data_IF_652243885650
#
_entry.id   IF_652243885650
#
_cell.length_a   1.000
_cell.length_b   1.000
_cell.length_c   1.000
_cell.angle_alpha   90.00
_cell.angle_beta   90.00
_cell.angle_gamma   90.00
#
_symmetry.space_group_name_H-M   'P 1'
#
loop_
_entity.id
_entity.type
_entity.pdbx_description
1 polymer ?
#
# COMPACT_ATOMS: atom_id res chain seq x y z
N UNK A 1 -38.08 51.88 -48.37
CA UNK A 1 -38.07 52.60 -47.32
C UNK A 1 -38.41 52.83 -45.74
N UNK A 2 -37.24 52.60 -45.08
CA UNK A 2 -37.01 52.04 -44.24
C UNK A 2 -36.53 50.60 -43.61
N UNK A 3 -35.33 50.25 -43.15
CA UNK A 3 -34.62 50.69 -42.34
C UNK A 3 -34.59 50.88 -40.88
N UNK A 4 -33.82 50.23 -39.99
CA UNK A 4 -34.07 50.48 -38.50
C UNK A 4 -34.94 49.19 -38.21
N UNK A 5 -33.98 47.72 -37.72
CA UNK A 5 -34.30 47.28 -36.40
C UNK A 5 -32.43 46.11 -36.73
N UNK A 6 -31.43 46.47 -36.88
CA UNK A 6 -30.12 45.81 -36.53
C UNK A 6 -29.64 46.57 -34.71
N UNK A 7 -30.61 45.31 -34.22
CA UNK A 7 -30.10 45.04 -32.73
C UNK A 7 -30.20 44.28 -32.05
N UNK A 8 -28.89 43.60 -31.83
CA UNK A 8 -28.23 42.79 -30.70
C UNK A 8 -29.04 41.24 -30.45
N UNK A 9 -28.47 40.67 -31.41
CA UNK A 9 -28.31 39.38 -29.93
C UNK A 9 -26.97 38.55 -30.49
N UNK A 10 -26.01 38.91 -30.23
CA UNK A 10 -24.17 38.58 -30.11
C UNK A 10 -24.68 37.92 -28.46
N UNK A 11 -25.30 37.04 -28.49
CA UNK A 11 -25.67 36.25 -27.58
C UNK A 11 -23.97 35.53 -27.03
N UNK A 12 -23.18 36.63 -26.58
CA UNK A 12 -22.09 35.57 -26.27
C UNK A 12 -22.27 34.16 -25.19
N UNK A 13 -21.71 32.84 -25.86
CA UNK A 13 -21.84 31.84 -26.15
C UNK A 13 -20.60 32.08 -25.05
N UNK A 14 -20.42 32.34 -23.98
CA UNK A 14 -19.75 32.19 -22.53
C UNK A 14 -20.05 30.31 -22.76
N UNK A 15 -19.09 29.74 -23.05
CA UNK A 15 -18.82 28.19 -23.13
C UNK A 15 -18.75 28.43 -21.63
N UNK A 16 -19.27 27.59 -20.31
CA UNK A 16 -19.16 27.67 -19.28
C UNK A 16 -17.09 27.25 -18.97
N UNK A 17 -16.62 28.29 -18.53
CA UNK A 17 -14.96 27.50 -18.14
C UNK A 17 -15.51 27.25 -17.59
N UNK A 18 -15.05 25.30 -17.79
CA UNK A 18 -15.01 23.74 -17.68
C UNK A 18 -14.22 24.69 -16.06
N UNK A 19 -15.25 24.35 -14.62
CA UNK A 19 -15.38 25.10 -13.54
C UNK A 19 -13.74 24.40 -12.67
N UNK A 20 -12.78 25.15 -12.44
CA UNK A 20 -11.88 24.65 -11.46
C UNK A 20 -11.71 22.95 -11.48
N UNK A 21 -11.45 22.41 -12.78
CA UNK A 21 -10.66 21.02 -12.36
C UNK A 21 -9.68 21.25 -11.48
N UNK A 22 -9.97 20.98 -9.88
CA UNK A 22 -8.88 20.93 -9.25
C UNK A 22 -8.19 20.10 -9.69
N UNK A 23 -6.81 20.36 -10.15
CA UNK A 23 -5.42 19.84 -10.32
C UNK A 23 -5.54 18.92 -8.98
N UNK A 24 -5.92 17.65 -9.32
CA UNK A 24 -5.71 16.93 -8.77
C UNK A 24 -4.55 16.37 -8.35
N UNK A 25 -3.40 17.08 -7.52
CA UNK A 25 -2.76 16.71 -6.85
C UNK A 25 -2.34 15.40 -6.52
N UNK A 26 -2.23 14.37 -7.42
CA UNK A 26 -2.15 13.53 -7.18
C UNK A 26 -0.99 13.39 -6.46
N UNK A 27 -0.85 12.52 -5.71
CA UNK A 27 0.57 12.96 -4.28
C UNK A 27 1.57 12.15 -5.09
N UNK A 28 2.87 12.54 -5.88
CA UNK A 28 3.38 11.02 -6.66
C UNK A 28 3.67 9.89 -6.31
N UNK A 29 3.73 9.83 -4.97
CA UNK A 29 3.42 8.71 -4.32
C UNK A 29 2.08 7.55 -4.81
N UNK A 30 1.06 7.86 -5.07
CA UNK A 30 -0.33 6.98 -5.25
C UNK A 30 0.07 6.75 -6.42
N UNK A 31 0.36 7.89 -7.37
CA UNK A 31 0.45 7.45 -8.83
C UNK A 31 1.90 6.31 -8.89
N UNK A 32 2.87 6.09 -8.30
CA UNK A 32 4.12 5.44 -8.29
C UNK A 32 3.71 4.12 -7.87
N UNK A 33 2.39 3.82 -7.09
CA UNK A 33 1.96 2.70 -6.35
C UNK A 33 1.28 1.85 -7.18
N UNK A 34 0.92 2.95 -7.79
CA UNK A 34 -1.04 2.66 -9.25
C UNK A 34 0.24 1.93 -10.11
N UNK A 35 1.36 2.54 -10.58
CA UNK A 35 2.39 2.13 -11.74
C UNK A 35 3.36 0.67 -11.74
N UNK A 36 3.73 0.87 -9.87
CA UNK A 36 4.00 -0.31 -9.76
C UNK A 36 3.13 -1.77 -9.94
N UNK A 37 2.07 -1.24 -9.39
CA UNK A 37 0.81 -2.27 -9.38
C UNK A 37 0.30 -2.95 -10.71
N UNK A 38 0.65 -2.05 -11.68
CA UNK A 38 0.39 -2.50 -13.27
C UNK A 38 1.42 -3.06 -13.87
N UNK A 39 2.51 -3.33 -13.23
CA UNK A 39 3.84 -3.61 -13.55
C UNK A 39 3.89 -5.11 -13.37
N UNK A 40 3.06 -5.68 -11.71
CA UNK A 40 2.63 -6.95 -11.42
C UNK A 40 1.51 -7.39 -12.04
N UNK A 41 0.47 -6.41 -12.32
CA UNK A 41 -0.58 -7.28 -13.01
C UNK A 41 0.14 -7.58 -14.73
N UNK A 42 1.15 -7.04 -15.25
CA UNK A 42 1.38 -6.99 -16.39
C UNK A 42 1.98 -8.32 -16.64
N UNK A 43 2.93 -8.68 -15.20
CA UNK A 43 3.76 -9.84 -15.46
C UNK A 43 3.24 -11.18 -14.95
N UNK A 44 2.28 -11.06 -14.38
CA UNK A 44 0.94 -12.10 -14.01
C UNK A 44 0.48 -12.53 -14.86
N UNK A 45 -0.03 -11.34 -15.81
CA UNK A 45 -0.77 -11.69 -17.30
C UNK A 45 0.01 -12.25 -18.32
N UNK A 46 1.86 -11.66 -18.17
CA UNK A 46 2.59 -12.09 -19.36
C UNK A 46 2.97 -14.23 -18.55
N UNK A 47 2.60 -14.65 -17.83
CA UNK A 47 2.65 -15.66 -17.00
C UNK A 47 1.67 -16.77 -17.62
N UNK A 48 0.60 -16.36 -18.20
CA UNK A 48 -0.24 -16.93 -18.80
C UNK A 48 -2.05 -16.20 -17.64
N UNK A 49 -1.94 -16.18 -16.70
CA UNK A 49 -2.84 -15.51 -15.89
C UNK A 49 -4.10 -14.37 -16.60
N UNK A 50 -5.06 -15.26 -17.26
CA UNK A 50 -5.92 -13.87 -17.98
C UNK A 50 -7.35 -13.94 -17.46
N UNK A 51 -7.96 -14.74 -16.18
CA UNK A 51 -9.00 -14.14 -15.86
C UNK A 51 -9.30 -13.47 -14.56
N UNK A 52 -9.57 -12.24 -14.61
CA UNK A 52 -9.38 -11.41 -13.29
C UNK A 52 -10.76 -11.04 -12.47
N UNK A 53 -10.54 -11.26 -11.02
CA UNK A 53 -11.68 -11.22 -10.03
C UNK A 53 -11.37 -10.18 -9.81
N UNK A 54 -12.21 -8.69 -9.00
CA UNK A 54 -12.00 -7.74 -7.64
C UNK A 54 -12.94 -8.72 -7.23
N UNK A 55 -12.19 -8.61 -5.76
CA UNK A 55 -13.13 -8.80 -4.85
C UNK A 55 -12.48 -8.13 -3.36
N UNK A 56 -13.23 -6.91 -3.08
CA UNK A 56 -12.74 -6.01 -2.26
C UNK A 56 -11.40 -5.60 -2.27
N UNK A 57 -10.79 -5.50 -0.95
CA UNK A 57 -8.90 -5.50 -1.36
C UNK A 57 -8.29 -5.86 -1.87
N UNK A 58 -8.57 -7.37 -2.69
CA UNK A 58 -8.13 -8.64 -4.03
C UNK A 58 -8.27 -8.12 -5.11
N UNK A 59 -6.93 -8.80 -5.81
CA UNK A 59 -7.68 -8.85 -7.11
C UNK A 59 -6.86 -10.62 -7.12
N UNK A 60 -7.97 -11.58 -8.41
CA UNK A 60 -7.61 -12.59 -8.20
C UNK A 60 -7.20 -13.28 -9.77
N UNK A 61 -6.00 -13.30 -9.86
CA UNK A 61 -5.62 -13.38 -11.44
C UNK A 61 -5.43 -15.19 -11.65
N UNK A 62 -6.50 -16.07 -12.56
CA UNK A 62 -6.67 -17.11 -12.81
C UNK A 62 -5.94 -17.59 -14.20
N UNK A 63 -5.74 -18.78 -13.65
CA UNK A 63 -4.83 -19.65 -14.74
C UNK A 63 -5.74 -20.07 -15.80
N UNK A 64 -5.86 -20.26 -17.12
CA UNK A 64 -7.09 -21.01 -18.22
C UNK A 64 -6.77 -22.41 -17.48
N UNK A 65 -5.89 -23.24 -17.50
CA UNK A 65 -4.84 -24.37 -17.06
C UNK A 65 -5.27 -24.26 -15.47
N UNK A 66 -5.80 -25.24 -15.11
CA UNK A 66 -6.34 -25.16 -13.51
C UNK A 66 -5.54 -25.71 -12.75
N UNK A 67 -4.45 -26.45 -13.27
CA UNK A 67 -2.94 -27.21 -12.39
C UNK A 67 -2.02 -25.65 -11.92
N UNK A 68 -2.15 -24.74 -12.92
CA UNK A 68 -1.37 -23.72 -12.06
C UNK A 68 -1.58 -22.33 -11.16
N UNK A 69 -2.90 -22.65 -11.05
CA UNK A 69 -3.55 -22.22 -9.70
C UNK A 69 -4.37 -20.86 -10.26
N UNK A 70 -4.05 -19.87 -9.13
CA UNK A 70 -4.40 -18.46 -9.13
C UNK A 70 -3.57 -17.71 -8.36
N UNK A 71 -3.45 -16.58 -8.58
CA UNK A 71 -2.33 -15.58 -8.02
C UNK A 71 -3.46 -14.45 -7.21
N UNK A 72 -3.28 -14.03 -5.78
CA UNK A 72 -4.41 -13.49 -4.93
C UNK A 72 -3.15 -12.11 -4.98
N UNK A 73 -3.38 -10.59 -5.46
CA UNK A 73 -2.79 -10.15 -5.16
C UNK A 73 -3.87 -9.20 -4.60
N UNK A 74 -3.05 -8.81 -3.19
CA UNK A 74 -3.73 -7.89 -2.25
C UNK A 74 -3.70 -6.04 -2.10
N UNK A 75 -4.05 -5.44 -1.79
CA UNK A 75 -4.21 -3.66 -1.82
C UNK A 75 -2.80 -3.24 -1.05
N UNK A 76 -2.95 -4.15 -0.13
CA UNK A 76 -1.16 -3.91 0.59
C UNK A 76 0.21 -4.34 0.53
N UNK A 77 -0.33 -4.44 -0.94
CA UNK A 77 1.12 -5.63 -1.54
C UNK A 77 1.54 -7.17 -1.22
N UNK A 78 0.98 -8.22 -0.35
CA UNK A 78 0.46 -9.21 -0.34
C UNK A 78 0.27 -9.94 -1.44
N UNK A 79 1.25 -11.10 -1.62
CA UNK A 79 0.83 -11.67 -2.91
C UNK A 79 1.31 -13.45 -2.58
N UNK A 80 -0.19 -14.06 -2.53
CA UNK A 80 -0.28 -15.78 -2.17
C UNK A 80 -0.36 -16.40 -3.69
N UNK A 81 0.10 -17.59 -3.94
CA UNK A 81 -0.63 -18.21 -5.42
C UNK A 81 -1.11 -19.45 -4.27
N UNK A 82 -2.53 -19.35 -4.88
CA UNK A 82 -3.53 -20.18 -3.88
C UNK A 82 -4.06 -21.73 -5.34
N UNK A 83 -4.55 -22.59 -4.71
CA UNK A 83 -4.70 -23.93 -5.76
C UNK A 83 -6.48 -22.83 -6.30
N UNK A 84 -6.76 -23.30 -7.13
CA UNK A 84 -7.94 -22.96 -7.84
C UNK A 84 -8.44 -24.39 -7.01
N UNK A 85 -9.91 -23.69 -6.85
CA UNK A 85 -11.25 -24.68 -6.39
C UNK A 85 -11.96 -25.56 -7.49
N UNK A 86 -12.36 -26.79 -6.64
CA UNK A 86 -13.20 -27.35 -7.60
C UNK A 86 -14.37 -25.97 -8.67
N UNK A 87 -14.29 -26.27 -9.85
CA UNK A 87 -15.14 -25.49 -10.00
C UNK A 87 -16.04 -25.41 -10.74
N UNK A 88 -17.53 -25.79 -11.61
CA UNK A 88 -18.63 -26.03 -12.18
C UNK A 88 -18.79 -25.24 -13.32
N UNK A 89 -18.04 -25.26 -14.41
CA UNK A 89 -17.89 -24.20 -15.41
C UNK A 89 -18.93 -25.05 -16.58
N UNK A 90 -20.07 -24.34 -17.12
CA UNK A 90 -20.61 -25.05 -18.04
C UNK A 90 -19.71 -24.88 -19.18
N UNK A 91 -19.10 -25.81 -19.70
CA UNK A 91 -18.55 -26.38 -20.93
C UNK A 91 -19.00 -25.71 -22.12
N UNK A 92 -18.27 -25.25 -22.82
CA UNK A 92 -18.75 -25.23 -24.18
C UNK A 92 -18.73 -26.21 -25.07
N UNK A 93 -20.20 -26.26 -25.52
CA UNK A 93 -20.82 -27.52 -26.30
C UNK A 93 -20.89 -27.25 -27.86
N UNK A 94 -21.29 -28.48 -28.50
CA UNK A 94 -21.65 -28.08 -30.09
C UNK A 94 -22.78 -27.42 -29.81
N UNK A 95 -23.81 -27.11 -28.86
CA UNK A 95 -25.14 -26.63 -28.93
C UNK A 95 -25.45 -25.91 -28.15
N UNK A 96 -24.49 -25.05 -27.44
CA UNK A 96 -24.55 -24.33 -26.15
C UNK A 96 -23.38 -23.36 -25.75
N UNK A 97 -23.74 -22.10 -25.78
CA UNK A 97 -22.38 -21.06 -24.93
C UNK A 97 -22.10 -21.67 -24.07
N UNK A 98 -20.81 -21.32 -23.39
CA UNK A 98 -19.88 -21.58 -21.97
C UNK A 98 -20.71 -21.18 -21.20
N UNK A 99 -20.89 -21.47 -20.30
CA UNK A 99 -21.41 -20.90 -18.94
C UNK A 99 -23.49 -20.27 -19.09
N UNK A 100 -24.07 -20.90 -20.54
CA UNK A 100 -25.29 -20.95 -20.85
C UNK A 100 -26.29 -22.27 -19.19
N UNK A 101 -27.51 -21.60 -19.25
CA UNK A 101 -28.59 -22.53 -18.66
C UNK A 101 -28.46 -23.75 -19.28
N UNK A 102 -28.33 -23.95 -20.97
CA UNK A 102 -27.93 -25.19 -21.41
C UNK A 102 -26.93 -25.72 -21.30
N UNK A 103 -25.27 -25.25 -21.39
CA UNK A 103 -24.46 -25.46 -21.07
C UNK A 103 -24.53 -26.31 -19.82
N UNK A 104 -25.00 -25.43 -18.75
CA UNK A 104 -24.83 -26.32 -17.25
C UNK A 104 -26.00 -27.39 -16.79
N UNK A 105 -26.83 -27.31 -17.79
CA UNK A 105 -27.94 -28.71 -18.23
C UNK A 105 -27.29 -29.72 -18.85
N UNK A 106 -26.23 -29.54 -19.72
CA UNK A 106 -25.76 -30.27 -20.06
C UNK A 106 -24.50 -31.14 -19.37
N UNK A 107 -24.47 -30.43 -18.38
CA UNK A 107 -23.49 -30.94 -17.23
C UNK A 107 -24.08 -32.19 -15.67
N UNK A 108 -25.37 -31.84 -16.03
CA UNK A 108 -26.21 -33.59 -15.24
C UNK A 108 -25.94 -34.21 -16.21
N UNK A 109 -25.88 -34.32 -17.18
CA UNK A 109 -25.88 -35.68 -18.54
C UNK A 109 -24.21 -36.45 -18.19
N UNK A 110 -23.57 -35.43 -18.55
CA UNK A 110 -21.81 -35.14 -18.43
C UNK A 110 -21.72 -34.74 -17.33
N UNK A 111 -21.31 -35.35 -15.93
CA UNK A 111 -20.84 -34.24 -14.85
C UNK A 111 -18.90 -33.81 -15.11
N UNK A 112 -18.48 -35.17 -15.60
CA UNK A 112 -16.99 -35.15 -15.82
C UNK A 112 -16.68 -33.55 -16.71
N UNK A 113 -17.46 -33.43 -17.94
CA UNK A 113 -16.78 -32.73 -18.60
C UNK A 113 -17.04 -31.38 -18.09
N UNK A 114 -17.99 -30.68 -16.89
CA UNK A 114 -18.07 -29.45 -16.63
C UNK A 114 -17.45 -29.65 -15.19
N UNK A 115 -17.33 -30.37 -14.52
CA UNK A 115 -16.27 -30.62 -13.25
C UNK A 115 -14.63 -30.25 -13.92
N UNK A 116 -14.14 -29.02 -13.51
CA UNK A 116 -12.85 -28.95 -13.46
C UNK A 116 -11.77 -29.77 -11.93
N UNK A 117 -11.57 -30.61 -12.41
CA UNK A 117 -10.79 -30.80 -11.02
C UNK A 117 -9.75 -30.00 -10.12
N UNK A 118 -9.62 -29.20 -10.96
CA UNK A 118 -8.57 -27.86 -10.38
C UNK A 118 -7.45 -28.61 -10.11
N UNK A 119 -6.60 -27.52 -8.90
CA UNK A 119 -5.15 -27.89 -9.13
C UNK A 119 -5.41 -29.36 -7.63
N UNK A 120 -6.78 -29.18 -7.39
CA UNK A 120 -6.50 -30.65 -5.88
C UNK A 120 -5.92 -32.08 -6.78
N UNK A 121 -6.10 -32.20 -8.18
CA UNK A 121 -5.56 -33.50 -8.24
C UNK A 121 -4.54 -33.21 -8.47
N UNK A 122 -3.42 -32.48 -8.68
CA UNK A 122 -2.05 -31.88 -8.68
C UNK A 122 -1.36 -32.34 -7.78
N UNK A 123 -0.25 -33.27 -7.32
CA UNK A 123 0.37 -33.36 -6.44
C UNK A 123 1.29 -32.71 -5.91
N UNK A 124 1.35 -32.49 -4.38
CA UNK A 124 1.44 -31.57 -3.53
C UNK A 124 2.90 -30.95 -4.30
N UNK A 125 4.21 -31.60 -4.82
CA UNK A 125 5.40 -31.24 -4.99
C UNK A 125 5.18 -30.35 -6.68
N UNK A 126 4.44 -30.79 -7.02
CA UNK A 126 4.40 -30.55 -8.83
C UNK A 126 3.71 -29.21 -8.32
N UNK A 127 2.87 -28.47 -7.11
CA UNK A 127 2.25 -27.55 -6.95
C UNK A 127 3.37 -26.62 -6.43
N UNK A 128 3.98 -27.00 -5.70
CA UNK A 128 4.87 -26.41 -5.18
C UNK A 128 6.00 -25.76 -6.17
N UNK A 129 6.37 -26.56 -7.00
CA UNK A 129 7.09 -26.04 -8.43
C UNK A 129 6.94 -25.34 -9.07
N UNK A 130 5.27 -25.44 -9.29
CA UNK A 130 4.94 -23.95 -10.27
C UNK A 130 4.60 -22.89 -9.05
N UNK A 131 4.20 -22.69 -7.71
CA UNK A 131 3.82 -21.51 -7.00
C UNK A 131 5.68 -20.93 -6.85
N UNK A 132 6.63 -21.45 -6.63
CA UNK A 132 7.81 -21.23 -7.05
C UNK A 132 7.97 -20.98 -7.76
N UNK A 133 8.09 -21.26 -8.98
CA UNK A 133 8.02 -20.45 -10.21
C UNK A 133 7.31 -19.17 -10.80
N UNK A 134 6.37 -19.13 -10.50
CA UNK A 134 5.55 -17.96 -10.74
C UNK A 134 5.85 -16.80 -9.65
N UNK A 135 6.30 -17.24 -8.21
CA UNK A 135 6.41 -16.23 -7.44
C UNK A 135 7.93 -16.12 -7.63
N UNK A 136 8.87 -16.58 -8.39
CA UNK A 136 9.87 -16.33 -8.61
C UNK A 136 10.15 -15.37 -9.91
N UNK A 137 8.89 -15.38 -11.02
CA UNK A 137 9.04 -14.57 -11.81
C UNK A 137 8.70 -13.14 -11.48
N UNK A 138 7.73 -13.10 -10.80
CA UNK A 138 7.15 -11.80 -9.69
C UNK A 138 7.66 -11.28 -9.21
N UNK A 139 8.72 -11.99 -8.37
CA UNK A 139 9.11 -11.68 -7.26
C UNK A 139 9.68 -9.89 -6.88
N UNK A 140 10.24 -9.56 -7.97
CA UNK A 140 11.05 -8.65 -8.29
C UNK A 140 9.92 -7.26 -8.21
N UNK A 141 8.86 -7.18 -9.31
CA UNK A 141 7.96 -6.35 -8.98
C UNK A 141 6.97 -6.35 -7.92
N UNK A 142 6.98 -7.56 -7.67
CA UNK A 142 5.83 -7.48 -6.00
C UNK A 142 6.68 -6.85 -4.73
N UNK A 143 8.53 -6.73 -4.86
CA UNK A 143 9.15 -6.15 -3.55
C UNK A 143 9.18 -4.82 -4.11
N UNK A 144 9.39 -4.34 -4.65
CA UNK A 144 9.20 -3.01 -5.74
C UNK A 144 8.19 -2.47 -5.47
N UNK A 145 6.68 -3.06 -5.85
CA UNK A 145 5.57 -2.59 -5.45
C UNK A 145 5.24 -2.14 -3.73
N UNK A 146 5.55 -3.79 -2.94
CA UNK A 146 5.33 -3.50 -1.53
C UNK A 146 6.57 -2.31 -0.97
N UNK A 147 7.62 -2.01 -1.55
CA UNK A 147 8.18 -1.21 -0.95
C UNK A 147 7.17 0.37 -1.60
N UNK A 148 7.04 0.32 -2.48
CA UNK A 148 6.05 1.92 -3.25
C UNK A 148 5.13 2.23 -1.98
N UNK A 149 3.92 1.28 -1.63
CA UNK A 149 3.12 1.12 -0.74
C UNK A 149 3.85 1.61 0.93
N UNK A 150 5.19 1.32 1.18
CA UNK A 150 5.67 1.62 2.87
C UNK A 150 6.28 3.08 2.48
N UNK A 151 6.61 3.32 1.59
CA UNK A 151 6.98 4.57 0.59
C UNK A 151 5.47 5.90 1.30
N UNK A 152 4.52 5.28 0.78
CA UNK A 152 3.04 6.52 0.76
C UNK A 152 2.72 6.24 2.03
N UNK A 153 3.14 5.24 2.68
CA UNK A 153 2.34 4.94 4.63
C UNK A 153 3.86 5.69 5.17
N UNK A 154 5.01 5.86 4.79
CA UNK A 154 5.59 6.84 5.82
C UNK A 154 5.52 7.73 4.89
N UNK A 155 5.58 8.47 4.05
CA UNK A 155 5.42 10.07 3.56
C UNK A 155 3.87 10.53 4.49
N UNK A 156 2.77 9.80 4.71
CA UNK A 156 1.84 10.01 5.44
C UNK A 156 2.16 10.30 6.67
N UNK A 157 2.62 9.19 7.36
CA UNK A 157 3.20 9.02 8.49
C UNK A 157 3.85 10.58 9.06
N UNK A 158 4.78 10.68 8.11
CA UNK A 158 5.73 12.09 8.48
C UNK A 158 4.82 13.08 8.27
N UNK A 159 4.14 13.30 7.15
CA UNK A 159 3.23 14.66 7.05
C UNK A 159 2.27 14.73 8.88
N UNK A 160 2.02 13.98 9.24
CA UNK A 160 1.32 13.97 10.58
C UNK A 160 1.89 13.83 11.48
N UNK A 161 3.44 13.16 11.38
CA UNK A 161 4.14 13.17 12.77
C UNK A 161 4.50 14.27 13.83
N UNK A 162 4.71 15.45 12.79
CA UNK A 162 5.09 16.89 13.82
C UNK A 162 4.10 17.17 14.79
N UNK A 163 2.84 17.21 14.04
CA UNK A 163 1.49 17.32 14.53
C UNK A 163 0.86 16.63 16.10
N UNK A 164 1.27 15.20 15.90
CA UNK A 164 1.31 14.11 16.96
C UNK A 164 2.24 14.35 17.85
N UNK A 165 3.88 14.87 17.68
CA UNK A 165 4.98 14.78 18.64
C UNK A 165 4.39 16.28 18.92
N UNK A 166 3.91 17.62 18.55
CA UNK A 166 3.53 18.55 19.18
C UNK A 166 2.99 18.32 20.37
N UNK A 167 1.55 17.86 20.16
CA UNK A 167 0.28 17.26 21.16
C UNK A 167 1.14 15.70 22.21
N UNK A 168 2.06 15.15 21.86
CA UNK A 168 2.73 14.32 22.71
C UNK A 168 3.43 15.56 23.62
N UNK A 169 4.44 17.02 23.56
CA UNK A 169 5.15 17.41 23.72
C UNK A 169 4.29 18.52 24.87
N UNK A 170 3.14 18.96 24.45
CA UNK A 170 2.53 20.03 24.79
C UNK A 170 1.54 19.67 25.82
N UNK A 171 0.64 18.94 25.19
CA UNK A 171 -0.56 18.27 25.81
C UNK A 171 -0.68 16.66 26.56
N UNK A 172 0.67 16.34 26.44
CA UNK A 172 0.68 14.81 26.92
C UNK A 172 0.20 13.70 26.02
N UNK A 173 -0.56 13.87 24.90
CA UNK A 173 -1.38 13.05 24.22
C UNK A 173 -0.19 11.83 23.66
N UNK A 174 -0.61 10.77 24.03
CA UNK A 174 0.25 9.59 23.54
C UNK A 174 0.11 9.43 22.18
N UNK A 175 1.62 9.21 21.36
CA UNK A 175 1.97 9.76 19.65
C UNK A 175 1.15 8.26 19.35
N UNK A 176 0.84 6.87 19.55
CA UNK A 176 0.26 5.93 19.74
C UNK A 176 -0.65 5.17 20.11
N UNK A 177 -1.61 4.61 19.97
CA UNK A 177 -3.06 3.99 20.61
C UNK A 177 -3.76 5.07 21.64
N UNK A 178 -4.36 4.28 21.87
CA UNK A 178 -5.35 4.89 23.41
C UNK A 178 -5.04 4.92 24.90
N UNK A 179 -4.74 6.30 25.37
CA UNK A 179 -3.64 6.39 26.52
C UNK A 179 -4.28 7.70 27.37
N UNK A 180 -4.21 7.46 28.80
CA UNK A 180 -4.24 8.42 29.43
C UNK A 180 -2.88 10.13 29.14
N UNK A 181 -3.51 11.02 29.30
CA UNK A 181 -2.55 11.98 29.31
C UNK A 181 -1.34 11.91 30.47
N UNK A 182 -0.06 12.52 29.53
CA UNK A 182 1.34 12.51 30.53
C UNK A 182 1.29 13.79 30.48
N UNK A 183 1.42 13.82 32.37
CA UNK A 183 1.57 15.02 33.08
C UNK A 183 2.83 15.50 33.14
N UNK A 184 4.33 14.93 33.24
CA UNK A 184 5.24 15.07 33.62
C UNK A 184 5.99 15.01 32.41
N UNK A 185 7.10 16.16 32.11
CA UNK A 185 7.69 16.55 31.07
C UNK A 185 8.56 15.40 31.24
N UNK A 186 9.22 15.15 32.46
CA UNK A 186 10.42 13.85 32.45
C UNK A 186 9.32 12.42 31.31
N UNK A 187 8.21 12.31 31.65
CA UNK A 187 7.82 11.19 31.38
C UNK A 187 7.60 11.27 29.74
N UNK A 188 6.88 12.30 29.38
CA UNK A 188 7.11 12.78 28.28
C UNK A 188 8.11 12.50 27.08
N UNK A 189 9.60 13.08 28.25
CA UNK A 189 10.52 12.51 27.36
C UNK A 189 10.71 11.24 26.75
N UNK A 190 10.87 10.40 28.11
CA UNK A 190 10.95 8.78 27.82
C UNK A 190 9.78 8.20 27.22
N UNK A 191 8.92 8.98 27.08
CA UNK A 191 7.76 8.14 25.85
C UNK A 191 8.33 8.96 24.45
N UNK A 192 8.85 9.84 23.92
CA UNK A 192 9.81 9.98 22.66
C UNK A 192 10.58 9.31 22.50
N UNK A 193 11.37 9.15 23.70
CA UNK A 193 12.80 7.86 23.50
C UNK A 193 12.01 6.56 23.16
N UNK A 194 10.80 6.12 24.19
CA UNK A 194 10.40 4.73 23.50
C UNK A 194 9.58 4.71 22.08
N UNK A 195 8.83 5.77 21.76
CA UNK A 195 8.58 5.54 20.53
C UNK A 195 9.71 5.81 19.59
N UNK A 196 10.50 6.38 19.19
CA UNK A 196 12.27 6.62 18.55
C UNK A 196 12.48 5.37 18.26
N UNK A 197 12.43 4.53 19.69
CA UNK A 197 12.83 2.96 20.08
C UNK A 197 12.17 1.87 19.20
N UNK A 198 10.63 1.85 19.19
CA UNK A 198 9.75 1.46 19.13
C UNK A 198 10.17 1.20 16.96
N UNK A 199 10.45 1.82 16.40
CA UNK A 199 10.39 1.68 15.09
C UNK A 199 11.67 0.51 15.12
N UNK A 200 11.10 -0.01 13.63
CA UNK A 200 11.85 -1.28 12.93
C UNK A 200 12.92 -0.89 12.15
N UNK A 201 14.10 -1.77 12.40
CA UNK A 201 15.52 -1.58 11.83
C UNK A 201 14.98 -1.91 10.10
N UNK A 202 14.19 -1.12 9.82
CA UNK A 202 14.34 -0.46 7.98
C UNK A 202 14.43 0.63 7.72
N UNK A 203 15.05 1.05 6.22
CA UNK A 203 15.11 2.51 5.70
C UNK A 203 14.01 2.89 6.16
N UNK A 204 12.72 2.29 6.32
CA UNK A 204 11.84 3.40 6.89
C UNK A 204 11.29 3.31 7.72
N UNK A 205 11.22 2.63 8.83
CA UNK A 205 12.10 3.30 10.40
C UNK A 205 13.16 4.21 10.74
N UNK A 206 13.86 3.63 10.09
CA UNK A 206 15.56 4.92 10.15
C UNK A 206 14.42 6.55 9.72
N UNK A 207 13.80 6.38 8.13
CA UNK A 207 13.33 7.68 8.27
C UNK A 207 12.44 8.29 9.11
N UNK A 208 11.38 7.46 9.86
CA UNK A 208 10.67 8.49 11.14
C UNK A 208 12.11 8.65 12.61
N UNK A 209 12.26 7.67 12.57
CA UNK A 209 13.15 7.65 13.86
C UNK A 209 14.39 9.13 13.42
N UNK A 210 14.56 9.70 12.52
CA UNK A 210 15.07 11.02 12.16
C UNK A 210 14.09 12.02 12.25
N UNK A 211 12.88 11.85 11.68
CA UNK A 211 12.02 12.66 11.89
C UNK A 211 11.70 13.19 13.46
N UNK A 212 11.45 12.24 14.48
CA UNK A 212 11.50 12.30 15.59
C UNK A 212 12.95 12.75 16.48
N UNK A 213 14.24 12.60 15.99
CA UNK A 213 15.30 13.28 16.48
C UNK A 213 15.14 15.00 16.07
N UNK A 214 14.76 15.15 14.47
CA UNK A 214 14.64 16.70 14.48
C UNK A 214 13.46 17.62 14.63
N UNK A 215 12.59 16.83 15.56
CA UNK A 215 11.58 17.49 16.66
C UNK A 215 12.44 17.22 17.58
N UNK A 216 13.06 16.60 18.47
CA UNK A 216 13.82 16.55 19.33
C UNK A 216 15.28 17.69 19.75
N UNK A 217 15.75 17.75 18.50
CA UNK A 217 16.73 18.69 18.24
C UNK A 217 15.88 20.11 18.41
N UNK A 218 14.69 20.66 17.44
CA UNK A 218 14.13 21.52 17.38
C UNK A 218 13.22 22.07 18.46
N UNK A 219 12.46 21.37 19.27
CA UNK A 219 11.60 21.96 19.96
C UNK A 219 11.96 21.39 21.69
N UNK A 220 12.32 19.85 21.73
CA UNK A 220 12.72 20.14 23.10
C UNK A 220 13.89 19.94 23.34
N UNK A 221 15.00 19.89 23.20
CA UNK A 221 16.32 20.69 23.01
C UNK A 221 16.34 22.43 23.49
N UNK A 222 15.26 23.04 23.29
CA UNK A 222 15.18 24.62 23.05
C UNK A 222 14.52 24.96 24.10
N UNK A 223 13.84 24.17 24.61
CA UNK A 223 12.51 24.06 25.90
C UNK A 223 12.93 24.08 27.41
N UNK A 224 12.45 24.20 28.61
CA UNK A 224 12.86 24.63 29.59
C UNK A 224 12.86 23.13 30.64
N UNK A 225 12.65 22.62 29.58
CA UNK A 225 12.96 20.84 29.92
C UNK A 225 13.61 19.88 29.09
N UNK A 226 14.92 20.38 28.61
CA UNK A 226 15.96 19.70 27.51
C UNK A 226 16.27 18.31 28.04
N UNK A 227 16.52 17.22 27.32
CA UNK A 227 17.35 16.18 27.73
C UNK A 227 19.02 16.61 28.21
N UNK A 228 19.26 15.65 29.13
CA UNK A 228 20.97 15.78 29.66
C UNK A 228 21.14 14.76 28.78
N UNK A 229 22.89 14.97 28.59
CA UNK A 229 23.39 13.72 27.72
C UNK A 229 23.72 12.68 28.97
N UNK A 230 23.77 12.58 29.58
CA UNK A 230 23.22 11.21 30.37
C UNK A 230 22.00 10.35 30.67
N UNK A 231 21.12 11.46 30.12
CA UNK A 231 20.04 10.81 29.56
C UNK A 231 19.71 9.91 28.55
N UNK A 232 20.37 10.32 27.64
CA UNK A 232 20.72 10.06 26.08
C UNK A 232 21.58 9.16 26.10
N UNK A 233 23.15 9.24 26.68
CA UNK A 233 23.89 8.18 27.38
C UNK A 233 23.54 7.03 27.50
N UNK A 234 22.60 7.30 28.89
CA UNK A 234 22.13 5.38 29.67
C UNK A 234 20.82 4.91 28.50
N UNK A 235 20.05 5.83 27.66
CA UNK A 235 19.14 5.04 26.79
C UNK A 235 19.80 4.30 25.56
N UNK A 236 20.97 4.99 24.80
CA UNK A 236 21.89 4.68 23.98
C UNK A 236 22.43 3.12 24.43
N UNK A 237 22.67 3.07 25.95
CA UNK A 237 23.31 1.88 26.47
C UNK A 237 22.20 0.81 26.24
N UNK A 238 21.04 1.34 26.97
CA UNK A 238 19.70 -0.19 26.92
C UNK A 238 19.28 -0.22 26.02
N UNK A 239 19.21 0.34 24.62
CA UNK A 239 18.91 0.43 23.09
C UNK A 239 19.22 -0.93 22.37
N UNK A 240 18.44 -1.07 22.04
CA UNK A 240 17.95 -2.36 20.76
C UNK A 240 18.48 -1.83 19.55
N UNK A 241 18.16 -0.63 18.72
CA UNK A 241 18.14 0.08 17.79
C UNK A 241 19.35 -0.04 17.21
N UNK A 242 19.84 -0.63 16.19
CA UNK A 242 21.21 -0.74 15.26
C UNK A 242 21.72 0.50 15.40
N UNK A 243 21.36 1.47 15.32
CA UNK A 243 21.85 3.15 15.48
C UNK A 243 21.50 3.71 16.27
N UNK A 244 22.76 4.62 17.65
CA UNK A 244 22.17 5.52 18.39
C UNK A 244 21.55 6.60 18.59
N UNK A 245 20.75 7.32 19.18
CA UNK A 245 19.92 8.29 18.82
C UNK A 245 21.21 9.58 19.10
N UNK A 246 20.63 10.31 17.64
CA UNK A 246 22.24 11.59 18.19
C UNK A 246 21.08 12.89 18.12
N UNK A 247 21.45 14.02 19.04
CA UNK A 247 20.66 14.87 19.41
C UNK A 247 21.85 15.86 18.41
N UNK A 248 23.03 15.87 18.61
CA UNK A 248 24.00 16.54 17.79
C UNK A 248 23.52 17.10 16.59
N UNK A 249 23.67 18.56 15.78
CA UNK A 249 23.75 19.09 14.93
C UNK A 249 24.29 18.35 13.99
N UNK A 250 23.79 17.53 12.73
CA UNK A 250 24.63 17.05 11.87
C UNK A 250 24.85 18.70 10.96
N UNK A 251 26.71 17.85 11.08
CA UNK A 251 27.71 18.77 10.14
C UNK A 251 26.82 18.70 9.08
N UNK A 252 26.57 20.23 8.70
CA UNK A 252 26.06 21.03 7.49
C UNK A 252 27.34 21.01 6.54
N UNK A 253 27.63 19.51 5.50
CA UNK A 253 28.15 19.15 4.49
C UNK A 253 28.02 20.73 3.45
N UNK A 254 29.11 21.80 4.05
CA UNK A 254 28.81 22.76 2.89
C UNK A 254 29.12 22.24 1.24
N UNK A 255 28.07 22.32 0.62
CA UNK A 255 28.07 21.79 -0.84
C UNK A 255 28.88 22.15 -1.75
#
# INVERSE_FOLDING_TARGET
MNLWFLLATLALGQEPEDGDELEEIIVYGELLVARARKTVEREIKSEGYTEIIERGDKVIFRHPLTWKGEVVLHDDGWMEVRRQRVRFEGREMPWAEKNSPLAIAGCFVYPWMCIRPGGIMVGKRKYRAQEGRTLSEVHHEAEEWAARIADLSVDHKMNTLPDQLTALWNDGTPVEGEGSPIADYADRRKALLAFWESRTDTEWGERIREGVEAFIRAEVQHSEHPFSDDEIAAFNEESIASRPISLARPAVEEP
#
